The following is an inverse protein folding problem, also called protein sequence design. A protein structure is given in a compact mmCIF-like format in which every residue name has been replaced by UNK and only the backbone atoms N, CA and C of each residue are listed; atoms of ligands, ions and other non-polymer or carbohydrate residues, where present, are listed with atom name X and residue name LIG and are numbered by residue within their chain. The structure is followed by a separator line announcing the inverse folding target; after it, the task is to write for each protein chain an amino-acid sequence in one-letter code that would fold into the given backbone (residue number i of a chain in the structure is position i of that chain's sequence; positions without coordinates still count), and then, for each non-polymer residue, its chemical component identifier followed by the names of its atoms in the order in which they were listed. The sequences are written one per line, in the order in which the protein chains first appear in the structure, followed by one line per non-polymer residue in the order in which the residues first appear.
data_IF_174392199800
#
_entry.id   IF_174392199800
#
_cell.length_a   1.000
_cell.length_b   1.000
_cell.length_c   1.000
_cell.angle_alpha   90.00
_cell.angle_beta   90.00
_cell.angle_gamma   90.00
#
_symmetry.space_group_name_H-M   'P 1'
#
loop_
_entity.id
_entity.type
_entity.pdbx_description
1 polymer ?
#
# COMPACT_ATOMS: atom_id res chain seq x y z
N UNK A 1 -23.63 -11.19 -4.93
CA UNK A 1 -22.25 -11.66 -6.19
C UNK A 1 -21.59 -11.07 -6.68
N UNK A 2 -20.23 -11.26 -6.33
CA UNK A 2 -19.35 -10.00 -7.73
C UNK A 2 -18.87 -11.12 -8.81
N UNK A 3 -19.03 -10.63 -9.79
CA UNK A 3 -18.62 -11.19 -11.59
C UNK A 3 -17.33 -10.54 -11.12
N UNK A 4 -15.97 -10.99 -11.20
CA UNK A 4 -15.06 -11.28 -11.39
C UNK A 4 -13.88 -11.79 -12.58
N UNK A 5 -12.73 -11.24 -13.38
CA UNK A 5 -11.92 -11.81 -14.32
C UNK A 5 -11.34 -12.85 -13.26
N UNK A 6 -11.08 -13.96 -14.02
CA UNK A 6 -9.80 -14.63 -12.79
C UNK A 6 -8.75 -14.65 -13.72
N UNK A 7 -7.34 -14.41 -12.89
CA UNK A 7 -6.41 -13.33 -12.78
C UNK A 7 -4.87 -14.31 -12.54
N UNK A 8 -3.87 -13.96 -12.45
CA UNK A 8 -2.72 -15.05 -12.58
C UNK A 8 -2.38 -13.17 -12.18
N UNK A 9 -2.30 -13.11 -10.08
CA UNK A 9 -1.85 -12.33 -9.02
C UNK A 9 -0.74 -11.99 -9.55
N UNK A 10 -0.21 -10.51 -9.71
CA UNK A 10 1.33 -10.05 -9.76
C UNK A 10 1.28 -10.05 -7.99
N UNK A 11 2.96 -10.60 -7.48
CA UNK A 11 2.85 -10.60 -5.70
C UNK A 11 3.97 -9.16 -5.62
N UNK A 12 2.95 -8.00 -5.79
CA UNK A 12 3.37 -6.57 -5.97
C UNK A 12 2.41 -5.82 -5.54
N UNK A 13 2.16 -4.90 -4.56
CA UNK A 13 1.84 -3.61 -4.08
C UNK A 13 2.24 -2.71 -4.56
N UNK A 14 1.05 -1.48 -5.10
CA UNK A 14 1.19 -0.66 -5.55
C UNK A 14 0.54 0.61 -4.48
N UNK A 15 1.08 1.38 -4.28
CA UNK A 15 0.84 2.56 -3.25
C UNK A 15 0.59 3.97 -4.11
N UNK A 16 -0.43 4.51 -4.37
CA UNK A 16 -0.18 5.68 -4.56
C UNK A 16 -0.76 6.62 -3.40
N UNK A 17 -0.02 7.48 -3.18
CA UNK A 17 -0.16 8.69 -1.97
C UNK A 17 -0.45 9.93 -2.41
N UNK A 18 -1.16 10.79 -1.97
CA UNK A 18 -1.73 12.55 -2.06
C UNK A 18 -1.09 13.01 -0.66
N UNK A 19 -0.59 12.38 0.30
CA UNK A 19 0.16 12.72 1.48
C UNK A 19 1.17 12.17 1.67
N UNK A 20 2.71 12.90 2.11
CA UNK A 20 3.39 11.87 3.38
C UNK A 20 3.10 11.21 4.37
N UNK A 21 2.53 10.10 4.37
CA UNK A 21 2.16 9.41 5.71
C UNK A 21 2.50 8.11 5.91
N UNK A 22 2.55 7.49 7.31
CA UNK A 22 2.45 6.16 7.24
C UNK A 22 3.93 5.62 7.12
N UNK A 23 4.59 4.31 6.48
CA UNK A 23 5.82 3.66 5.86
C UNK A 23 6.43 4.56 5.12
N UNK A 24 5.72 5.43 3.98
CA UNK A 24 6.19 6.36 3.53
C UNK A 24 7.43 7.25 4.17
N UNK A 25 7.07 7.86 5.64
CA UNK A 25 7.89 8.70 6.14
C UNK A 25 9.41 8.22 6.59
N UNK A 26 9.53 6.36 6.64
CA UNK A 26 10.65 5.76 7.80
C UNK A 26 11.31 5.68 6.23
N UNK A 27 11.13 5.84 5.39
CA UNK A 27 11.97 5.90 3.89
C UNK A 27 12.15 7.46 3.64
N UNK A 28 11.84 8.17 3.63
CA UNK A 28 12.01 9.56 3.33
C UNK A 28 11.62 10.68 4.64
N UNK A 29 12.81 10.59 5.45
CA UNK A 29 12.66 11.45 6.82
C UNK A 29 12.68 13.00 6.65
N UNK A 30 12.32 12.94 5.21
CA UNK A 30 12.66 14.80 5.57
C UNK A 30 11.46 15.16 5.34
N UNK A 31 10.27 13.81 5.46
CA UNK A 31 9.00 14.60 5.40
C UNK A 31 8.81 13.75 6.78
N UNK A 32 8.78 14.91 7.91
CA UNK A 32 8.41 14.33 9.24
C UNK A 32 7.12 14.11 9.27
N UNK A 33 6.40 13.15 10.29
CA UNK A 33 5.31 13.32 10.54
C UNK A 33 5.09 14.23 11.30
N UNK A 34 4.14 15.20 10.78
CA UNK A 34 3.37 16.51 11.32
C UNK A 34 1.88 16.27 11.79
N UNK A 35 1.22 15.72 12.33
CA UNK A 35 0.13 15.37 12.38
C UNK A 35 -0.83 16.92 12.45
N UNK A 36 -0.42 17.86 12.27
CA UNK A 36 -1.36 19.07 12.36
C UNK A 36 -1.44 19.90 10.88
N UNK A 37 -0.42 19.31 10.12
CA UNK A 37 0.43 19.83 9.11
C UNK A 37 0.85 18.73 8.18
N UNK A 38 0.37 17.62 8.10
CA UNK A 38 1.12 16.36 7.13
C UNK A 38 1.34 17.12 5.70
N UNK A 39 2.49 16.71 5.07
CA UNK A 39 2.99 17.24 3.36
C UNK A 39 1.97 16.66 2.55
N UNK A 40 0.80 17.52 1.77
CA UNK A 40 0.31 16.91 0.44
C UNK A 40 1.27 17.42 -0.49
N UNK A 41 1.66 16.27 -1.24
CA UNK A 41 2.08 16.20 -2.78
C UNK A 41 1.22 17.08 -4.08
N UNK A 42 1.72 17.72 -4.39
CA UNK A 42 1.36 18.54 -5.54
C UNK A 42 0.85 17.16 -6.85
N UNK A 43 2.07 15.97 -7.13
CA UNK A 43 1.88 15.05 -7.61
C UNK A 43 1.65 13.83 -7.11
N UNK A 44 0.65 13.11 -7.31
CA UNK A 44 0.74 11.54 -7.08
C UNK A 44 2.71 10.81 -6.65
N UNK A 45 2.63 10.33 -6.13
CA UNK A 45 3.50 9.83 -5.66
C UNK A 45 3.15 8.47 -5.83
N UNK A 46 4.09 7.32 -6.31
CA UNK A 46 3.68 6.02 -6.44
C UNK A 46 4.49 5.10 -5.81
N UNK A 47 4.99 3.99 -4.77
CA UNK A 47 5.82 3.22 -4.59
C UNK A 47 5.51 1.64 -4.51
N UNK A 48 6.12 0.90 -5.04
CA UNK A 48 6.05 -0.80 -5.77
C UNK A 48 6.60 -1.71 -3.98
N UNK A 49 5.78 -2.47 -3.63
CA UNK A 49 6.32 -3.60 -2.58
C UNK A 49 6.26 -4.90 -3.21
N UNK A 50 7.38 -5.99 -2.59
CA UNK A 50 6.98 -6.82 -3.06
C UNK A 50 6.41 -7.91 -1.77
N UNK A 51 5.26 -8.32 -2.08
CA UNK A 51 4.49 -9.50 -1.29
C UNK A 51 5.23 -10.75 -0.61
N UNK A 52 6.41 -10.83 -0.40
CA UNK A 52 7.13 -11.37 -0.17
C UNK A 52 8.08 -11.17 0.95
N UNK A 53 8.62 -11.83 2.26
CA UNK A 53 10.01 -11.53 3.31
C UNK A 53 10.83 -11.97 2.11
N UNK A 54 12.23 -11.02 2.78
CA UNK A 54 13.57 -11.08 2.53
C UNK A 54 14.31 -11.30 3.60
N UNK A 55 14.97 -12.40 3.84
CA UNK A 55 15.81 -13.25 4.72
C UNK A 55 17.15 -13.01 4.52
N UNK A 56 17.69 -12.45 5.27
CA UNK A 56 19.29 -12.19 5.21
C UNK A 56 20.30 -13.21 6.32
N UNK A 57 21.10 -13.49 6.41
CA UNK A 57 22.17 -13.73 6.83
C UNK A 57 21.74 -12.88 8.87
N UNK A 58 22.14 -14.02 9.84
CA UNK A 58 22.59 -14.95 10.12
C UNK A 58 21.44 -16.00 9.73
N UNK A 59 20.28 -15.53 9.48
CA UNK A 59 19.36 -17.08 9.13
C UNK A 59 19.54 -17.87 8.11
N UNK A 60 20.34 -17.26 6.92
CA UNK A 60 20.35 -18.07 5.86
C UNK A 60 22.12 -17.61 5.26
N UNK A 61 22.49 -18.67 4.07
CA UNK A 61 24.19 -18.06 3.75
C UNK A 61 23.60 -16.69 2.65
N UNK A 62 23.00 -16.76 2.16
CA UNK A 62 22.92 -15.17 1.18
C UNK A 62 21.16 -15.32 1.36
N UNK A 63 21.29 -13.44 1.05
CA UNK A 63 19.56 -13.25 1.20
C UNK A 63 18.84 -13.70 0.10
N UNK A 64 17.68 -14.18 0.45
CA UNK A 64 16.73 -14.67 -0.26
C UNK A 64 15.66 -14.14 0.00
N UNK A 65 14.69 -14.09 -1.04
CA UNK A 65 13.38 -14.20 -1.29
C UNK A 65 12.49 -15.16 -0.55
N UNK A 66 11.47 -15.48 -0.03
CA UNK A 66 11.15 -16.43 0.97
C UNK A 66 9.52 -15.68 0.54
N UNK A 67 8.30 -16.69 0.62
CA UNK A 67 7.18 -16.86 1.07
C UNK A 67 6.61 -16.03 2.14
N UNK A 68 5.83 -14.62 2.17
CA UNK A 68 5.70 -14.37 4.23
C UNK A 68 4.98 -15.21 4.61
N UNK A 69 3.97 -16.51 4.38
CA UNK A 69 3.33 -17.20 4.68
C UNK A 69 4.89 -18.45 5.60
N UNK A 70 5.44 -18.44 4.85
CA UNK A 70 6.46 -19.67 5.09
C UNK A 70 7.44 -18.74 6.05
N UNK A 71 8.17 -17.47 6.12
CA UNK A 71 8.71 -16.74 6.98
C UNK A 71 8.43 -16.68 7.92
N UNK A 72 6.86 -16.19 7.97
CA UNK A 72 5.61 -15.90 9.37
C UNK A 72 6.37 -17.35 9.93
N UNK A 73 6.34 -18.54 9.64
CA UNK A 73 6.10 -19.72 10.61
C UNK A 73 7.84 -20.24 10.97
N UNK A 74 8.73 -19.50 9.96
CA UNK A 74 10.21 -19.95 10.63
C UNK A 74 10.42 -18.86 11.91
N UNK A 75 10.27 -17.57 11.54
CA UNK A 75 11.05 -16.17 11.94
C UNK A 75 10.35 -14.99 12.58
N UNK A 76 8.41 -15.39 12.78
CA UNK A 76 7.84 -14.73 13.45
C UNK A 76 7.81 -15.49 14.85
N UNK A 77 8.02 -14.88 15.87
CA UNK A 77 8.09 -15.25 17.67
C UNK A 77 7.72 -14.26 18.40
N UNK A 78 6.39 -14.72 18.92
CA UNK A 78 6.19 -13.43 19.84
C UNK A 78 5.34 -12.44 19.33
N UNK A 79 5.10 -12.23 18.06
CA UNK A 79 4.34 -11.47 17.28
C UNK A 79 5.02 -10.75 16.78
N UNK A 80 6.62 -11.01 17.14
CA UNK A 80 7.80 -10.28 16.21
C UNK A 80 8.56 -10.97 15.42
N UNK A 81 9.16 -10.34 14.24
CA UNK A 81 9.92 -10.90 13.23
C UNK A 81 11.15 -10.78 13.99
N UNK A 82 11.98 -11.81 13.49
CA UNK A 82 13.47 -11.89 13.81
C UNK A 82 14.07 -10.83 13.51
N UNK A 83 15.47 -10.59 13.95
CA UNK A 83 16.27 -8.99 13.24
C UNK A 83 16.61 -10.68 11.61
N UNK A 84 16.99 -9.34 10.61
CA UNK A 84 17.24 -9.99 9.51
C UNK A 84 16.26 -10.46 8.63
N UNK A 85 14.91 -10.14 9.49
CA UNK A 85 13.79 -10.53 8.55
C UNK A 85 13.10 -9.28 7.86
N UNK A 86 12.43 -9.36 6.33
CA UNK A 86 11.84 -7.85 5.84
C UNK A 86 10.96 -8.02 5.09
N UNK A 87 9.21 -8.01 5.96
CA UNK A 87 8.43 -7.86 5.07
C UNK A 87 8.09 -6.83 4.36
N UNK A 88 7.60 -7.16 3.37
CA UNK A 88 6.78 -6.04 2.08
C UNK A 88 8.00 -5.45 1.63
N UNK A 89 8.95 -5.81 1.50
CA UNK A 89 10.43 -4.77 0.91
C UNK A 89 10.07 -4.02 -0.29
N UNK A 90 9.98 -3.07 -0.22
CA UNK A 90 10.38 -1.70 -0.99
C UNK A 90 10.89 -1.93 -2.54
N UNK A 91 10.45 -2.10 -3.52
CA UNK A 91 10.94 -1.92 -4.85
C UNK A 91 11.31 -0.86 -5.26
N UNK A 92 12.97 -0.65 -5.66
CA UNK A 92 13.50 0.10 -6.70
C UNK A 92 13.53 -0.34 -7.84
N UNK A 93 12.44 0.26 -8.89
CA UNK A 93 12.29 -0.16 -9.93
C UNK A 93 13.76 0.56 -10.88
N UNK A 94 13.79 0.04 -12.26
CA UNK A 94 15.11 0.52 -13.08
C UNK A 94 15.54 -0.59 -13.68
N UNK A 95 16.78 -0.30 -14.71
CA UNK A 95 17.08 -1.77 -15.26
C UNK A 95 17.42 -2.93 -14.90
N UNK A 96 18.01 -3.04 -13.40
CA UNK A 96 17.35 -4.17 -12.50
C UNK A 96 16.63 -3.44 -11.37
N UNK A 97 16.32 -4.54 -11.07
CA UNK A 97 15.15 -4.44 -10.00
C UNK A 97 15.63 -4.48 -8.44
N UNK A 98 15.84 -3.53 -7.47
CA UNK A 98 16.38 -4.01 -5.94
C UNK A 98 15.48 -4.06 -4.92
N UNK A 99 15.27 -4.85 -4.21
CA UNK A 99 14.80 -4.63 -2.69
C UNK A 99 15.56 -3.93 -1.62
N UNK A 100 14.23 -3.38 -0.81
CA UNK A 100 15.24 -2.56 0.37
C UNK A 100 13.98 -2.74 1.48
N UNK A 101 14.46 -2.29 2.22
CA UNK A 101 14.08 -2.44 3.75
C UNK A 101 12.44 -1.61 3.38
N UNK A 102 11.34 -1.26 3.59
CA UNK A 102 9.90 -1.02 4.12
C UNK A 102 10.22 0.15 4.70
N UNK A 103 11.07 -0.32 6.25
CA UNK A 103 10.91 0.89 7.36
C UNK A 103 11.45 1.79 7.49
N UNK A 104 13.09 1.37 6.20
CA UNK A 104 14.09 2.38 6.57
C UNK A 104 14.61 3.10 5.39
N UNK A 105 15.16 4.12 5.64
CA UNK A 105 15.67 4.96 4.63
C UNK A 105 16.18 4.64 3.46
N UNK A 106 15.64 5.06 2.17
CA UNK A 106 16.30 4.35 0.92
C UNK A 106 17.94 4.55 0.72
N UNK A 107 18.56 5.43 1.30
CA UNK A 107 19.65 5.66 1.48
C UNK A 107 20.65 4.30 1.99
N UNK A 108 19.90 3.36 2.83
CA UNK A 108 20.27 2.18 3.42
C UNK A 108 20.50 1.01 1.94
N UNK A 109 21.39 0.29 2.21
CA UNK A 109 22.27 -0.47 1.53
C UNK A 109 20.63 -1.44 0.91
N UNK A 110 21.10 -2.08 -0.39
CA UNK A 110 20.09 -3.30 -1.16
C UNK A 110 20.16 -4.44 -0.05
N UNK A 111 18.68 -4.74 0.14
CA UNK A 111 18.85 -6.21 0.58
C UNK A 111 18.89 -7.11 -0.30
N UNK A 112 18.54 -7.37 -1.54
CA UNK A 112 18.75 -8.12 -2.50
C UNK A 112 18.65 -7.56 -3.78
N UNK A 113 18.95 -7.90 -5.40
CA UNK A 113 18.30 -7.93 -6.54
C UNK A 113 17.40 -8.65 -6.50
N UNK A 114 16.27 -8.60 -7.43
CA UNK A 114 15.40 -9.32 -7.52
C UNK A 114 14.57 -9.46 -9.10
N UNK A 115 14.39 -10.34 -9.38
CA UNK A 115 13.41 -10.39 -11.25
C UNK A 115 12.91 -9.31 -11.20
N UNK A 116 12.49 -8.70 -12.66
CA UNK A 116 11.60 -7.59 -13.43
C UNK A 116 10.63 -8.74 -13.49
N UNK A 117 9.68 -8.34 -12.54
CA UNK A 117 8.23 -9.33 -12.54
C UNK A 117 7.01 -8.60 -13.91
N UNK A 118 7.16 -6.94 -14.41
CA UNK A 118 6.92 -6.60 -15.60
C UNK A 118 7.60 -6.12 -16.01
N UNK A 119 7.74 -5.98 -17.34
CA UNK A 119 8.40 -5.22 -18.73
C UNK A 119 8.34 -3.64 -18.47
N UNK A 120 9.04 -2.72 -18.63
CA UNK A 120 9.32 -1.23 -18.75
C UNK A 120 7.89 -0.76 -19.07
N UNK A 121 7.91 -1.44 -20.54
CA UNK A 121 6.16 -1.04 -20.87
C UNK A 121 4.95 -1.33 -19.90
N UNK A 122 5.01 -2.62 -19.15
CA UNK A 122 4.12 -3.08 -18.84
C UNK A 122 3.61 -2.33 -17.48
N UNK A 123 4.87 -2.06 -16.73
CA UNK A 123 5.18 -0.64 -15.63
C UNK A 123 4.46 0.73 -15.85
N UNK A 124 4.98 1.45 -16.99
CA UNK A 124 4.38 2.14 -17.76
C UNK A 124 2.95 2.07 -17.83
N UNK A 125 2.07 1.42 -18.12
CA UNK A 125 1.00 0.59 -18.26
C UNK A 125 -0.06 0.28 -17.09
N UNK A 126 0.73 0.04 -16.54
CA UNK A 126 0.08 -0.21 -14.78
C UNK A 126 0.30 1.46 -14.31
N UNK A 127 1.14 2.27 -14.38
CA UNK A 127 1.06 3.56 -13.24
C UNK A 127 0.22 4.26 -13.77
N UNK A 128 0.66 4.19 -15.63
CA UNK A 128 -0.06 5.83 -16.13
C UNK A 128 -1.41 5.72 -16.65
N UNK A 129 -1.98 3.92 -16.91
CA UNK A 129 -3.22 3.92 -17.23
C UNK A 129 -4.28 2.86 -17.01
N UNK A 130 -3.43 2.29 -15.27
CA UNK A 130 -4.42 1.94 -14.68
C UNK A 130 -4.48 2.63 -13.00
N UNK A 131 -3.17 2.52 -12.15
CA UNK A 131 -3.38 2.93 -10.95
C UNK A 131 -3.37 4.44 -10.65
N UNK A 132 -2.51 5.35 -11.70
CA UNK A 132 -3.03 6.82 -11.33
C UNK A 132 -4.37 7.10 -11.47
N UNK A 133 -4.94 6.57 -13.25
CA UNK A 133 -6.25 7.29 -12.77
C UNK A 133 -7.40 6.38 -11.80
N UNK A 134 -6.74 5.26 -11.05
CA UNK A 134 -7.72 4.34 -10.60
C UNK A 134 -7.74 5.68 -9.10
N UNK A 135 -6.74 6.17 -8.82
CA UNK A 135 -6.25 6.87 -7.55
C UNK A 135 -7.16 8.48 -7.73
N UNK A 136 -7.63 9.16 -9.01
CA UNK A 136 -7.83 10.11 -9.11
C UNK A 136 -9.57 10.11 -9.21
N UNK A 137 -9.97 8.93 -9.72
CA UNK A 137 -11.24 8.65 -9.21
C UNK A 137 -12.24 8.43 -8.62
N UNK A 138 -10.85 7.63 -7.63
CA UNK A 138 -11.81 7.53 -6.03
C UNK A 138 -11.83 8.77 -5.23
N UNK A 139 -10.40 9.60 -5.43
CA UNK A 139 -10.35 10.55 -4.75
C UNK A 139 -11.07 11.76 -5.06
N UNK A 140 -11.19 11.75 -6.38
CA UNK A 140 -12.62 12.84 -6.58
C UNK A 140 -13.75 12.44 -6.20
N UNK A 141 -14.55 10.88 -6.06
CA UNK A 141 -15.46 10.54 -5.71
C UNK A 141 -15.26 10.99 -3.93
N UNK A 142 -14.31 10.83 -3.30
CA UNK A 142 -14.42 11.25 -1.63
C UNK A 142 -14.31 12.64 -1.36
N UNK A 143 -13.86 13.12 -2.36
CA UNK A 143 -13.77 14.71 -2.56
C UNK A 143 -15.44 15.44 -2.49
N UNK A 144 -16.52 14.65 -3.29
CA UNK A 144 -17.83 14.83 -3.16
C UNK A 144 -18.47 14.48 -1.90
N UNK A 145 -18.08 13.73 -1.10
CA UNK A 145 -18.57 13.15 0.15
C UNK A 145 -18.05 14.18 1.22
N UNK A 146 -19.49 15.12 1.76
CA UNK A 146 -19.35 15.90 3.06
C UNK A 146 -19.30 15.72 3.95
N UNK A 147 -18.57 15.59 5.16
CA UNK A 147 -18.89 15.51 6.55
C UNK A 147 -19.16 17.07 7.23
N UNK A 148 -19.53 16.51 8.82
CA UNK A 148 -19.11 17.57 9.59
C UNK A 148 -18.38 18.32 9.67
N UNK A 149 -16.74 17.46 9.27
CA UNK A 149 -15.40 18.16 9.64
C UNK A 149 -14.91 18.48 8.00
N UNK A 150 -16.14 18.47 7.03
CA UNK A 150 -15.61 18.89 5.72
C UNK A 150 -15.44 17.90 4.28
N UNK A 151 -14.77 17.99 3.44
CA UNK A 151 -14.60 16.64 2.12
C UNK A 151 -13.87 15.79 3.12
N UNK A 152 -13.96 14.61 2.06
CA UNK A 152 -12.81 13.56 2.71
C UNK A 152 -11.79 13.79 1.79
N UNK A 153 -11.03 13.65 2.38
CA UNK A 153 -9.38 13.66 1.70
C UNK A 153 -9.24 12.30 1.80
N UNK A 154 -8.71 11.89 0.31
CA UNK A 154 -7.83 10.14 -0.32
C UNK A 154 -6.28 10.48 0.25
N UNK A 155 -5.75 10.22 1.48
CA UNK A 155 -4.73 10.71 1.48
C UNK A 155 -3.35 9.16 0.96
N UNK A 156 -3.91 8.18 0.94
CA UNK A 156 -3.28 6.83 0.17
C UNK A 156 -4.30 6.06 -0.43
N UNK A 157 -3.50 4.77 -0.77
CA UNK A 157 -4.45 3.85 -1.68
C UNK A 157 -3.59 2.74 -2.03
N UNK A 158 -3.54 1.52 -1.62
CA UNK A 158 -2.97 0.50 -2.29
C UNK A 158 -3.79 -0.53 -3.25
N UNK A 159 -3.21 -0.78 -4.44
CA UNK A 159 -3.66 -1.24 -5.40
C UNK A 159 -3.34 -3.13 -6.13
N UNK A 160 -3.75 -3.58 -5.90
CA UNK A 160 -3.20 -5.23 -6.73
C UNK A 160 -3.26 -5.10 -7.88
N UNK A 161 -2.38 -5.74 -9.17
CA UNK A 161 -2.67 -6.17 -10.27
C UNK A 161 -2.59 -7.76 -10.44
N UNK A 162 -2.74 -7.73 -11.95
CA UNK A 162 -2.80 -9.52 -12.36
C UNK A 162 -3.28 -9.24 -13.43
N UNK A 163 -2.38 -10.22 -14.18
CA UNK A 163 -2.91 -10.74 -15.66
C UNK A 163 -4.22 -11.66 -15.90
N UNK A 164 -4.83 -11.45 -16.88
CA UNK A 164 -6.80 -11.56 -16.81
C UNK A 164 -5.73 -13.29 -17.58
N UNK A 165 -6.43 -14.10 -16.89
CA UNK A 165 -5.88 -15.18 -17.76
C UNK A 165 -6.58 -15.75 -19.10
N UNK A 166 -7.56 -15.05 -19.51
CA UNK A 166 -8.39 -15.00 -20.77
C UNK A 166 -7.62 -14.26 -21.89
N UNK A 167 -6.80 -13.20 -22.16
CA UNK A 167 -6.23 -12.60 -22.86
C UNK A 167 -4.77 -11.89 -22.53
N UNK A 168 -3.87 -12.34 -21.17
CA UNK A 168 -2.67 -11.93 -20.42
C UNK A 168 -3.36 -10.50 -20.48
N UNK A 169 -4.00 -9.65 -20.45
CA UNK A 169 -3.99 -8.64 -20.40
C UNK A 169 -3.85 -7.82 -18.98
N UNK A 170 -3.57 -6.99 -18.28
CA UNK A 170 -3.03 -6.38 -17.44
C UNK A 170 -4.20 -5.15 -16.57
N UNK A 171 -4.67 -5.79 -15.27
CA UNK A 171 -5.99 -4.90 -15.03
C UNK A 171 -5.79 -5.07 -13.23
N UNK A 172 -6.29 -4.26 -13.11
CA UNK A 172 -6.77 -3.71 -11.64
C UNK A 172 -7.77 -5.41 -10.72
N UNK A 173 -6.59 -5.61 -10.37
CA UNK A 173 -7.11 -7.15 -9.70
C UNK A 173 -6.82 -6.99 -7.85
N UNK A 174 -8.02 -7.77 -7.47
CA UNK A 174 -8.25 -7.32 -5.61
C UNK A 174 -9.34 -7.01 -5.85
N UNK A 175 -9.76 -6.80 -3.90
CA UNK A 175 -10.93 -5.85 -3.89
C UNK A 175 -10.50 -4.46 -3.31
N UNK A 176 -10.91 -3.35 -3.46
CA UNK A 176 -10.65 -2.06 -3.16
C UNK A 176 -11.87 -1.64 -2.19
N UNK A 177 -11.27 -1.90 -0.89
CA UNK A 177 -12.21 -1.42 0.39
C UNK A 177 -11.46 -0.55 1.05
N UNK A 178 -11.76 -0.42 2.35
CA UNK A 178 -11.73 0.44 3.65
C UNK A 178 -10.09 -0.09 4.37
N UNK A 179 -9.71 -1.30 3.93
CA UNK A 179 -8.48 -2.05 4.22
C UNK A 179 -7.14 -1.46 3.19
N UNK A 180 -8.08 -0.97 2.14
CA UNK A 180 -6.76 -0.49 1.55
C UNK A 180 -6.78 1.34 1.14
N UNK A 181 -7.57 2.17 1.53
CA UNK A 181 -6.99 3.21 1.70
C UNK A 181 -6.92 3.79 3.30
N UNK A 182 -6.32 5.12 3.21
CA UNK A 182 -6.12 6.10 4.24
C UNK A 182 -7.64 6.95 3.96
N UNK A 183 -8.22 7.44 4.79
CA UNK A 183 -9.61 8.48 4.50
C UNK A 183 -9.36 10.04 5.71
N UNK A 184 -9.21 11.00 5.36
CA UNK A 184 -9.53 11.75 6.73
C UNK A 184 -10.57 12.79 6.25
N UNK A 185 -11.56 12.71 7.33
CA UNK A 185 -12.45 13.98 7.00
C UNK A 185 -11.73 15.39 7.45
N UNK A 186 -12.46 16.03 6.26
CA UNK A 186 -11.54 17.78 6.30
C UNK A 186 -10.35 17.46 6.60
N UNK A 187 -9.61 16.36 5.69
CA UNK A 187 -8.27 16.42 5.68
C UNK A 187 -7.28 16.23 6.75
N UNK A 188 -8.14 16.31 7.85
CA UNK A 188 -7.49 15.73 9.56
C UNK A 188 -7.59 14.19 9.89
N UNK A 189 -5.89 14.14 10.00
CA UNK A 189 -5.44 12.84 10.05
C UNK A 189 -6.12 12.44 11.85
N UNK A 190 -6.21 13.32 12.61
CA UNK A 190 -6.72 12.27 14.22
C UNK A 190 -8.39 12.22 13.85
N UNK A 191 -8.85 12.39 12.57
CA UNK A 191 -10.08 11.56 12.13
C UNK A 191 -10.40 10.60 11.34
N UNK A 192 -9.08 10.00 11.29
CA UNK A 192 -8.79 8.66 10.13
C UNK A 192 -10.17 7.87 10.56
N UNK A 193 -10.79 7.13 9.37
CA UNK A 193 -11.79 6.63 9.62
C UNK A 193 -11.30 4.86 8.43
N UNK A 194 -10.14 4.59 8.74
CA UNK A 194 -9.68 3.39 8.01
C UNK A 194 -8.90 2.58 9.43
N UNK A 195 -8.70 1.46 8.77
CA UNK A 195 -8.04 0.19 9.91
C UNK A 195 -6.52 0.95 10.65
N UNK A 196 -6.16 1.71 10.76
CA UNK A 196 -5.45 2.31 10.86
C UNK A 196 -5.42 2.66 13.00
N UNK A 197 -6.61 2.93 12.84
CA UNK A 197 -7.29 2.97 14.43
C UNK A 197 -7.34 1.84 14.80
N UNK A 198 -7.52 0.89 14.20
CA UNK A 198 -7.40 -0.24 14.70
C UNK A 198 -5.87 -0.63 15.47
N UNK A 199 -5.26 -0.64 14.52
CA UNK A 199 -3.24 -0.26 14.63
C UNK A 199 -3.03 0.19 15.82
N UNK A 200 -3.19 1.34 15.91
CA UNK A 200 -3.46 2.34 17.22
C UNK A 200 -4.10 2.05 18.52
N UNK A 201 -4.79 0.71 18.42
CA UNK A 201 -4.86 0.66 19.98
C UNK A 201 -6.65 1.12 20.01
N UNK A 202 -7.20 1.16 19.00
CA UNK A 202 -8.56 1.80 19.53
C UNK A 202 -9.60 0.64 19.82
N UNK A 203 -10.58 0.87 20.61
CA UNK A 203 -11.52 -0.22 21.24
C UNK A 203 -12.46 -0.75 19.60
N UNK A 204 -12.29 -2.25 19.56
CA UNK A 204 -12.94 -2.51 18.35
C UNK A 204 -14.48 -2.27 18.70
N UNK A 205 -15.26 -1.61 18.95
CA UNK A 205 -16.83 -1.60 18.79
C UNK A 205 -16.33 0.31 18.10
N UNK A 206 -15.40 1.04 18.02
CA UNK A 206 -15.22 2.20 17.69
C UNK A 206 -14.69 1.86 16.11
N UNK A 207 -14.00 1.43 16.00
CA UNK A 207 -13.40 0.34 14.82
C UNK A 207 -14.71 0.04 13.75
N UNK A 208 -15.55 -0.89 14.56
CA UNK A 208 -16.90 -1.50 13.74
C UNK A 208 -17.53 -0.36 13.61
N UNK A 209 -18.09 0.60 14.17
CA UNK A 209 -18.70 1.87 13.50
C UNK A 209 -18.07 2.45 12.63
N UNK A 210 -16.44 3.18 12.89
CA UNK A 210 -16.35 3.59 11.54
C UNK A 210 -16.30 3.04 10.50
N UNK A 211 -16.30 1.19 10.39
CA UNK A 211 -15.80 0.83 9.10
C UNK A 211 -17.25 0.88 8.90
N UNK A 212 -18.81 0.78 9.27
CA UNK A 212 -19.85 1.02 8.57
C UNK A 212 -20.63 2.57 8.19
N UNK A 213 -19.77 3.29 9.06
CA UNK A 213 -19.64 4.54 8.38
C UNK A 213 -19.18 5.08 7.27
N UNK A 214 -18.33 4.26 6.78
CA UNK A 214 -17.21 4.52 5.33
C UNK A 214 -18.26 3.56 4.64
N UNK A 215 -19.00 2.09 4.78
CA UNK A 215 -20.22 1.64 4.00
C UNK A 215 -21.37 3.19 3.41
N UNK A 216 -21.49 3.35 4.97
CA UNK A 216 -22.49 4.11 4.33
C UNK A 216 -21.76 5.53 3.22
N UNK A 217 -21.21 5.66 3.47
CA UNK A 217 -20.69 7.02 2.91
C UNK A 217 -19.83 6.26 1.35
N UNK A 218 -19.50 5.49 1.01
CA UNK A 218 -19.07 4.83 -0.26
C UNK A 218 -20.65 4.77 -0.63
N UNK A 219 -21.85 4.02 -0.32
CA UNK A 219 -23.32 4.21 -0.91
C UNK A 219 -23.55 5.54 -1.79
N UNK A 220 -22.94 6.75 -1.47
CA UNK A 220 -22.67 7.90 -2.33
C UNK A 220 -22.28 8.34 -3.65
N UNK A 221 -21.09 6.91 -4.02
CA UNK A 221 -20.24 7.32 -5.08
C UNK A 221 -21.04 6.96 -6.10
N UNK A 222 -22.39 7.09 -6.28
CA UNK A 222 -23.27 7.42 -7.63
C UNK A 222 -22.83 8.39 -8.60
#
# INVERSE_FOLDING_TARGET
SLLSYNCNMLPLEFVVRRYAWGSYLSRNTQFEKDKSNPHQFENLVWEIFHKQAVVIPPHVAEPVQMDESEARRQFLKDGKWEEGVFTDPFVKTGEEWELFSAKQPITSKSLMKTKKLLSDQELEIAINKIILPSFELIEDKWKTIKTIDGPIHLVDIKFELGFKVSDNSLVLSDVVDNDSWRIWPGGDPTKQLDKQSFREGEDLVNVANKYQLVTKLTDQFN
#
